data_IF_899842942379
#
_entry.id   IF_899842942379
#
_cell.length_a   1.000
_cell.length_b   1.000
_cell.length_c   1.000
_cell.angle_alpha   90.00
_cell.angle_beta   90.00
_cell.angle_gamma   90.00
#
_symmetry.space_group_name_H-M   'P 1'
#
loop_
_entity.id
_entity.type
_entity.pdbx_description
1 polymer ?
#
# COMPACT_ATOMS: atom_id res chain seq x y z
N UNK A 1 18.54 30.87 -17.92
CA UNK A 1 17.97 29.60 -18.35
C UNK A 1 17.09 29.10 -17.22
N UNK A 2 15.86 29.00 -18.03
CA UNK A 2 15.17 28.86 -16.73
C UNK A 2 14.95 26.89 -16.86
N UNK A 3 15.49 26.34 -15.65
CA UNK A 3 15.29 24.86 -15.61
C UNK A 3 14.24 24.39 -15.25
N UNK A 4 13.98 23.29 -16.04
CA UNK A 4 12.61 22.46 -15.82
C UNK A 4 12.65 22.12 -14.17
N UNK A 5 11.33 22.62 -13.11
CA UNK A 5 11.67 21.78 -12.00
C UNK A 5 11.72 20.35 -11.87
N UNK A 6 12.72 19.87 -10.75
CA UNK A 6 13.29 18.57 -10.55
C UNK A 6 11.63 17.34 -10.31
N UNK A 7 11.31 16.62 -11.04
CA UNK A 7 10.26 15.78 -10.87
C UNK A 7 10.17 15.26 -9.36
N UNK A 8 11.34 15.43 -8.47
CA UNK A 8 11.62 14.94 -6.95
C UNK A 8 11.76 16.01 -6.17
N UNK A 9 11.20 16.32 -4.99
CA UNK A 9 12.17 17.29 -4.34
C UNK A 9 13.56 16.85 -3.30
N UNK A 10 13.84 17.80 -2.84
CA UNK A 10 15.00 16.99 -1.66
C UNK A 10 13.68 16.54 -0.51
N UNK A 11 12.87 16.99 -0.33
CA UNK A 11 11.78 16.84 1.03
C UNK A 11 10.94 15.64 0.62
N UNK A 12 10.59 15.43 -0.60
CA UNK A 12 10.31 14.14 -1.09
C UNK A 12 11.71 12.93 -0.99
N UNK A 13 12.78 12.76 -1.30
CA UNK A 13 13.83 12.18 -0.97
C UNK A 13 13.76 11.90 0.69
N UNK A 14 13.60 13.24 1.51
CA UNK A 14 13.86 13.11 2.81
C UNK A 14 12.81 11.75 3.52
N UNK A 15 11.71 12.36 3.11
CA UNK A 15 10.84 11.72 3.56
C UNK A 15 10.76 10.16 3.36
N UNK A 16 10.60 9.67 1.84
CA UNK A 16 10.91 7.99 1.55
C UNK A 16 12.10 7.92 2.02
N UNK A 17 13.29 8.08 2.59
CA UNK A 17 14.39 7.37 3.37
C UNK A 17 13.84 7.49 4.93
N UNK A 18 13.61 8.37 5.01
CA UNK A 18 13.17 7.99 6.67
C UNK A 18 12.12 7.02 6.95
N UNK A 19 10.46 7.18 6.17
CA UNK A 19 10.17 5.76 5.95
C UNK A 19 10.82 4.86 5.56
N UNK A 20 11.21 4.45 4.88
CA UNK A 20 12.05 3.18 4.35
C UNK A 20 13.47 2.95 5.55
N UNK A 21 13.91 3.44 5.91
CA UNK A 21 14.72 3.67 7.48
C UNK A 21 13.81 2.49 8.20
N UNK A 22 12.64 3.24 8.65
CA UNK A 22 11.63 3.00 9.62
C UNK A 22 11.24 1.41 8.85
N UNK A 23 10.87 1.33 7.92
CA UNK A 23 10.38 -0.61 7.77
C UNK A 23 11.46 -1.36 7.47
N UNK A 24 12.87 -0.47 7.61
CA UNK A 24 13.62 -1.89 7.58
C UNK A 24 14.20 -2.35 5.88
N UNK A 25 14.45 -0.73 5.31
CA UNK A 25 14.31 -1.07 4.06
C UNK A 25 16.57 -0.71 3.91
N UNK A 26 16.80 -1.91 3.09
CA UNK A 26 17.93 -2.03 2.36
C UNK A 26 18.76 -1.10 1.57
N UNK A 27 17.71 -0.84 0.51
CA UNK A 27 17.93 -0.05 -0.45
C UNK A 27 16.68 1.40 -0.69
N UNK A 28 16.96 2.80 -1.11
CA UNK A 28 16.36 3.29 -2.08
C UNK A 28 16.38 4.12 -3.14
N UNK A 29 16.11 3.99 -4.47
CA UNK A 29 16.49 4.01 -5.71
C UNK A 29 15.60 5.31 -6.20
N UNK A 30 15.61 6.33 -6.91
CA UNK A 30 15.40 7.16 -8.04
C UNK A 30 15.05 6.93 -8.96
N UNK A 31 14.47 6.70 -10.11
CA UNK A 31 13.86 6.63 -11.36
C UNK A 31 13.85 7.94 -11.91
N UNK A 32 14.88 8.32 -13.33
CA UNK A 32 14.90 9.56 -14.09
C UNK A 32 13.01 9.93 -14.32
N UNK A 33 12.10 9.19 -14.26
CA UNK A 33 10.77 9.37 -14.07
C UNK A 33 10.35 10.16 -13.03
N UNK A 34 11.12 9.96 -11.94
CA UNK A 34 10.93 10.18 -10.79
C UNK A 34 10.27 9.28 -9.58
N UNK A 35 10.46 7.81 -10.19
CA UNK A 35 9.23 6.77 -9.05
C UNK A 35 10.38 6.45 -8.28
N UNK A 36 10.36 6.61 -6.89
CA UNK A 36 11.06 6.34 -5.86
C UNK A 36 10.92 4.90 -5.48
N UNK A 37 11.57 4.08 -5.45
CA UNK A 37 11.21 2.44 -4.81
C UNK A 37 12.68 1.77 -4.02
N UNK A 38 11.39 1.64 -2.95
CA UNK A 38 12.06 1.57 -1.70
C UNK A 38 12.49 -0.39 -1.77
N UNK A 39 13.54 -0.86 -1.64
CA UNK A 39 13.91 -2.27 -1.12
C UNK A 39 13.63 -2.83 -0.21
N UNK A 40 12.99 -3.75 0.38
CA UNK A 40 12.60 -3.79 1.98
C UNK A 40 13.73 -5.62 2.00
N UNK A 41 14.76 -5.47 2.85
CA UNK A 41 15.71 -6.64 3.53
C UNK A 41 14.58 -7.63 3.98
N UNK A 42 13.99 -8.53 4.38
CA UNK A 42 13.16 -9.80 5.19
C UNK A 42 11.79 -9.42 5.43
N UNK A 43 11.03 -8.28 4.58
CA UNK A 43 9.88 -8.37 4.95
C UNK A 43 9.73 -9.23 3.56
N UNK A 44 8.65 -10.04 4.06
CA UNK A 44 7.32 -10.79 3.29
C UNK A 44 6.94 -9.91 2.62
N UNK A 45 6.25 -10.45 1.05
CA UNK A 45 6.27 -8.95 0.60
C UNK A 45 4.58 -8.76 1.18
N UNK A 46 4.44 -7.64 1.94
CA UNK A 46 3.21 -7.37 2.36
C UNK A 46 2.60 -6.68 1.43
N UNK A 47 1.63 -7.94 0.51
CA UNK A 47 0.66 -8.17 -0.55
C UNK A 47 -0.29 -6.68 -0.51
N UNK A 48 0.04 -5.74 -1.08
CA UNK A 48 -0.94 -4.79 -1.03
C UNK A 48 -1.64 -5.21 -1.27
N UNK A 49 -2.88 -5.45 -0.01
CA UNK A 49 -4.11 -6.02 0.33
C UNK A 49 -4.96 -5.63 -0.95
N UNK A 50 -4.70 -5.95 -1.79
CA UNK A 50 -5.91 -6.94 -3.12
C UNK A 50 -7.31 -6.97 -2.15
N UNK A 51 -7.90 -6.54 -1.11
CA UNK A 51 -8.87 -6.83 -0.59
C UNK A 51 -10.37 -7.64 -1.21
N UNK A 52 -10.21 -8.16 -2.24
CA UNK A 52 -11.28 -9.03 -3.15
C UNK A 52 -10.14 -10.27 -3.69
N UNK A 53 -9.85 -10.97 -2.53
CA UNK A 53 -10.83 -12.33 -2.39
C UNK A 53 -11.07 -13.15 -1.04
N UNK A 54 -11.27 -12.02 -0.29
CA UNK A 54 -11.57 -12.79 1.40
C UNK A 54 -13.33 -12.52 0.47
N UNK A 55 -13.61 -13.68 0.40
CA UNK A 55 -15.59 -14.02 0.02
C UNK A 55 -15.81 -13.85 1.61
N UNK A 56 -16.19 -12.99 1.99
CA UNK A 56 -16.94 -13.16 3.27
C UNK A 56 -18.29 -13.69 3.18
N UNK A 57 -18.45 -14.74 3.76
CA UNK A 57 -19.34 -16.04 3.69
C UNK A 57 -20.39 -15.53 5.03
N UNK A 58 -21.21 -15.38 4.77
CA UNK A 58 -21.86 -14.74 6.52
C UNK A 58 -22.35 -16.42 6.81
N UNK A 59 -22.20 -16.19 8.02
CA UNK A 59 -22.69 -17.33 9.13
C UNK A 59 -24.07 -17.61 9.25
N UNK A 60 -24.26 -19.10 9.45
CA UNK A 60 -25.71 -19.64 9.20
C UNK A 60 -27.08 -18.60 10.14
N UNK A 61 -26.61 -18.40 11.25
CA UNK A 61 -27.04 -17.57 12.24
C UNK A 61 -27.61 -15.66 11.58
N UNK A 62 -26.46 -15.61 10.58
CA UNK A 62 -26.86 -13.70 10.02
C UNK A 62 -27.63 -14.24 8.51
N UNK A 63 -27.74 -15.22 7.91
CA UNK A 63 -28.76 -16.19 6.88
C UNK A 63 -30.04 -16.33 7.60
N UNK A 64 -29.96 -17.25 8.60
CA UNK A 64 -31.31 -17.02 9.38
C UNK A 64 -32.13 -15.86 9.77
N UNK A 65 -31.60 -14.75 10.02
CA UNK A 65 -31.73 -13.34 10.17
C UNK A 65 -32.08 -12.91 9.26
N UNK A 66 -31.27 -12.58 7.75
CA UNK A 66 -31.85 -11.78 7.06
C UNK A 66 -33.08 -12.39 6.41
N UNK A 67 -33.02 -13.99 6.22
CA UNK A 67 -34.48 -14.50 5.76
C UNK A 67 -35.46 -14.33 6.23
N UNK A 68 -35.43 -14.22 7.41
CA UNK A 68 -36.48 -13.99 8.53
C UNK A 68 -36.83 -12.19 8.22
N UNK A 69 -36.18 -11.37 7.85
CA UNK A 69 -36.91 -10.45 8.04
C UNK A 69 -37.31 -9.81 6.31
N UNK A 70 -37.17 -10.83 5.78
CA UNK A 70 -37.44 -10.53 4.10
C UNK A 70 -38.75 -11.14 3.83
N UNK A 71 -39.15 -11.88 5.06
CA UNK A 71 -40.67 -12.61 4.68
C UNK A 71 -41.92 -11.71 5.62
N UNK A 72 -41.52 -10.82 5.94
CA UNK A 72 -42.82 -10.29 6.44
C UNK A 72 -43.35 -8.65 5.62
#
# INVERSE_FOLDING_TARGET
MPRRPAKVTQADLARAIRAAKEAGASAVSVGPDGVIRIILTGAAPTNPTTGLDEIWIPSEALQRYLKRTESG
#
